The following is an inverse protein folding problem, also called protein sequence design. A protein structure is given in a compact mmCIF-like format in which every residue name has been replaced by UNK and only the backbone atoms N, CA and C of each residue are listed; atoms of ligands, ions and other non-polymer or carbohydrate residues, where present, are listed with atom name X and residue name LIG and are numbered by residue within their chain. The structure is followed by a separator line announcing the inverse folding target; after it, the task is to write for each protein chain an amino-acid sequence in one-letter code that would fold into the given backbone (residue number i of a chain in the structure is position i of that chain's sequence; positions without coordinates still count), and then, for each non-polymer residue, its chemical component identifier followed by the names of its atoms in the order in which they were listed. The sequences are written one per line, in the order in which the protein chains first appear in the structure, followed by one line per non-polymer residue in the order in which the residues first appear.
data_IF_210637935029
#
_entry.id   IF_210637935029
#
_cell.length_a   1.000
_cell.length_b   1.000
_cell.length_c   1.000
_cell.angle_alpha   90.00
_cell.angle_beta   90.00
_cell.angle_gamma   90.00
#
_symmetry.space_group_name_H-M   'P 1'
#
loop_
_entity.id
_entity.type
_entity.pdbx_description
1 polymer ?
#
# COMPACT_ATOMS: atom_id res chain seq x y z
N UNK A 1 -9.61 -12.82 5.06
CA UNK A 1 -9.50 -11.55 5.65
C UNK A 1 -10.09 -10.57 4.60
N UNK A 2 -10.14 -9.50 4.98
CA UNK A 2 -10.34 -8.40 3.61
C UNK A 2 -9.53 -7.84 2.89
N UNK A 3 -8.76 -8.11 1.70
CA UNK A 3 -8.26 -7.66 1.03
C UNK A 3 -8.31 -6.10 0.73
N UNK A 4 -7.70 -5.16 0.75
CA UNK A 4 -7.19 -3.97 1.63
C UNK A 4 -6.09 -3.33 0.21
N UNK A 5 -6.49 -3.39 -0.80
CA UNK A 5 -5.36 -3.66 -1.78
C UNK A 5 -5.66 -2.25 -3.09
N UNK A 6 -6.72 -2.02 -2.95
CA UNK A 6 -7.31 -0.62 -3.81
C UNK A 6 -8.01 0.17 -2.88
N UNK A 7 -8.32 1.26 -3.69
CA UNK A 7 -8.95 2.73 -3.33
C UNK A 7 -10.04 1.92 -2.81
N UNK A 8 -10.81 1.49 -4.02
CA UNK A 8 -12.50 1.03 -3.85
C UNK A 8 -12.82 0.21 -2.62
N UNK A 9 -11.99 -1.04 -2.40
CA UNK A 9 -11.88 -2.09 -0.99
C UNK A 9 -11.58 -1.21 0.08
N UNK A 10 -10.89 0.01 -0.06
CA UNK A 10 -10.50 0.66 1.79
C UNK A 10 -12.24 1.49 1.66
N UNK A 11 -12.80 2.12 0.93
CA UNK A 11 -13.46 2.57 0.43
C UNK A 11 -14.84 1.94 1.30
N UNK A 12 -15.24 0.74 0.49
CA UNK A 12 -16.26 -0.07 0.76
C UNK A 12 -16.21 -0.75 2.00
N UNK A 13 -15.19 -0.76 2.72
CA UNK A 13 -14.48 -1.40 3.90
C UNK A 13 -15.14 -0.40 4.64
N UNK A 14 -14.62 1.19 4.73
CA UNK A 14 -15.00 2.20 5.78
C UNK A 14 -16.62 2.39 5.63
N UNK A 15 -17.15 2.18 4.50
CA UNK A 15 -18.74 2.35 4.35
C UNK A 15 -19.58 0.88 4.83
N UNK A 16 -19.03 -0.09 5.34
CA UNK A 16 -19.65 -1.60 6.08
C UNK A 16 -19.14 -1.05 7.61
N UNK A 17 -18.28 -0.01 7.83
CA UNK A 17 -18.63 0.29 9.29
C UNK A 17 -19.65 0.38 9.84
N UNK A 18 -19.60 0.75 11.26
CA UNK A 18 -20.78 0.93 12.17
C UNK A 18 -21.49 2.59 11.86
N UNK A 19 -20.91 3.65 11.51
CA UNK A 19 -21.21 4.64 11.23
C UNK A 19 -22.16 4.82 9.65
N UNK A 20 -21.44 3.66 9.03
CA UNK A 20 -21.37 3.61 7.48
C UNK A 20 -20.57 4.61 6.64
N UNK A 21 -21.71 5.61 5.93
CA UNK A 21 -21.03 6.23 4.95
C UNK A 21 -19.93 7.17 5.90
N UNK A 22 -20.30 7.28 6.91
CA UNK A 22 -20.01 8.31 7.92
C UNK A 22 -18.28 7.43 8.92
N UNK A 23 -18.22 6.63 8.34
CA UNK A 23 -17.12 6.12 9.03
C UNK A 23 -16.01 6.49 8.63
N UNK A 24 -15.18 7.53 9.20
CA UNK A 24 -13.77 8.46 8.81
C UNK A 24 -12.34 7.25 8.97
N UNK A 25 -12.42 6.47 10.32
CA UNK A 25 -11.30 5.77 10.80
C UNK A 25 -12.39 4.33 11.26
N UNK A 26 -11.33 3.16 10.54
CA UNK A 26 -11.40 1.52 11.26
C UNK A 26 -10.51 0.81 11.63
N UNK A 27 -10.12 0.33 12.61
CA UNK A 27 -9.33 -0.78 12.81
C UNK A 27 -9.21 -2.03 11.91
N UNK A 28 -7.81 -2.12 11.41
CA UNK A 28 -7.85 -3.27 10.41
C UNK A 28 -6.70 -4.69 11.21
N UNK A 29 -5.62 -4.03 12.27
CA UNK A 29 -5.14 -4.91 12.65
C UNK A 29 -4.39 -4.18 13.85
N UNK A 30 -3.48 -5.03 14.59
CA UNK A 30 -2.70 -4.32 15.81
C UNK A 30 -2.07 -3.17 15.39
N UNK A 31 -2.49 -1.85 16.14
CA UNK A 31 -1.83 -0.61 15.72
C UNK A 31 -2.26 -0.28 14.26
N UNK A 32 -2.52 -0.70 13.81
CA UNK A 32 -3.22 -0.58 12.22
C UNK A 32 -4.61 -0.11 12.00
N UNK A 33 -4.96 1.03 11.60
CA UNK A 33 -6.16 1.10 11.07
C UNK A 33 -6.09 2.33 9.65
N UNK A 34 -7.40 1.76 8.56
CA UNK A 34 -7.82 2.43 7.61
C UNK A 34 -8.26 3.45 8.50
N UNK A 35 -8.00 4.62 7.14
CA UNK A 35 -8.31 6.14 7.41
C UNK A 35 -8.60 7.17 6.01
N UNK A 36 -9.96 7.78 5.97
CA UNK A 36 -9.99 8.39 5.10
C UNK A 36 -9.13 9.39 5.62
N UNK A 37 -8.65 10.01 4.39
CA UNK A 37 -7.70 11.34 4.56
C UNK A 37 -8.12 12.79 4.14
N UNK A 38 -9.20 12.37 2.60
CA UNK A 38 -9.81 12.87 2.08
C UNK A 38 -11.05 12.46 1.53
N UNK A 39 -11.51 13.19 0.61
CA UNK A 39 -12.97 12.31 -0.37
C UNK A 39 -11.73 11.39 -1.29
N UNK A 40 -10.90 12.05 -1.95
CA UNK A 40 -9.96 11.35 -2.84
C UNK A 40 -8.82 10.45 -1.85
N UNK A 41 -8.42 10.19 -1.34
CA UNK A 41 -7.02 9.74 -0.38
C UNK A 41 -7.45 8.58 0.79
N UNK A 42 -7.47 7.66 0.87
CA UNK A 42 -7.34 6.29 2.11
C UNK A 42 -6.07 6.32 2.71
N UNK A 43 -5.89 6.20 3.56
CA UNK A 43 -4.37 5.95 4.19
C UNK A 43 -4.99 4.60 5.13
N UNK A 44 -3.60 3.92 4.81
CA UNK A 44 -3.24 2.90 6.17
C UNK A 44 -2.16 3.57 6.96
N UNK A 45 -2.49 3.87 8.35
CA UNK A 45 -1.66 3.99 9.26
C UNK A 45 -1.40 3.04 10.17
N UNK A 46 -0.15 2.86 10.20
CA UNK A 46 0.33 2.41 11.24
C UNK A 46 1.30 2.63 12.61
N UNK A 47 0.51 2.53 13.71
CA UNK A 47 0.70 3.43 14.95
C UNK A 47 0.44 5.13 13.93
N UNK A 48 2.08 6.24 14.29
CA UNK A 48 1.51 7.36 13.65
C UNK A 48 1.73 7.91 12.00
N UNK A 49 2.26 6.43 11.58
CA UNK A 49 3.15 6.89 9.87
C UNK A 49 1.48 6.11 9.02
N UNK A 50 1.40 7.23 7.62
CA UNK A 50 0.48 6.31 6.78
C UNK A 50 1.68 5.80 6.26
N UNK A 51 1.76 3.97 6.17
CA UNK A 51 2.06 3.24 5.24
C UNK A 51 2.27 3.00 4.18
N UNK A 52 0.63 3.26 3.77
CA UNK A 52 -0.35 3.32 2.22
C UNK A 52 -1.15 4.19 2.27
N UNK A 53 -1.15 5.25 1.04
CA UNK A 53 -1.98 5.93 0.78
C UNK A 53 -2.56 5.23 -0.87
N UNK A 54 -3.93 5.10 -0.62
CA UNK A 54 -4.54 4.94 -1.85
C UNK A 54 -5.29 6.37 -2.37
N UNK A 55 -5.06 6.58 -3.24
CA UNK A 55 -5.49 7.94 -4.33
C UNK A 55 -6.57 7.30 -5.67
N UNK A 56 -7.57 7.97 -4.88
CA UNK A 56 -8.57 7.87 -6.12
C UNK A 56 -8.42 8.51 -7.59
N UNK A 57 -8.07 7.44 -8.30
CA UNK A 57 -8.00 7.64 -9.90
C UNK A 57 -8.78 7.29 -10.95
N UNK A 58 -10.25 7.45 -10.47
CA UNK A 58 -11.30 7.04 -11.14
C UNK A 58 -11.80 7.98 -11.99
N UNK A 59 -11.53 9.70 -12.29
CA UNK A 59 -11.17 10.13 -12.89
C UNK A 59 -10.30 10.40 -14.44
N UNK A 60 -9.04 9.87 -14.11
CA UNK A 60 -8.35 9.45 -14.80
C UNK A 60 -8.54 8.05 -15.78
N UNK A 61 -8.96 8.68 -17.24
CA UNK A 61 -9.45 7.71 -17.97
C UNK A 61 -8.37 6.48 -18.32
N UNK A 62 -7.28 6.42 -17.60
CA UNK A 62 -6.30 4.85 -17.26
C UNK A 62 -6.87 3.78 -17.05
N UNK A 63 -8.12 2.81 -18.12
CA UNK A 63 -8.49 1.69 -18.05
C UNK A 63 -7.56 0.71 -17.38
N UNK A 64 -6.28 0.88 -17.82
CA UNK A 64 -5.20 -0.16 -17.44
C UNK A 64 -4.00 -0.25 -16.33
N UNK A 65 -3.79 0.98 -15.89
CA UNK A 65 -3.02 1.47 -14.68
C UNK A 65 -3.84 1.73 -13.87
N UNK A 66 -3.83 0.92 -12.75
CA UNK A 66 -4.04 0.36 -11.04
C UNK A 66 -3.87 2.06 -9.99
N UNK A 67 -4.45 1.77 -9.41
CA UNK A 67 -4.81 2.94 -8.54
C UNK A 67 -3.04 3.41 -8.15
N UNK A 68 -3.36 4.62 -8.30
CA UNK A 68 -2.15 5.34 -7.42
C UNK A 68 -1.78 5.08 -5.99
N UNK A 69 -0.68 4.75 -5.53
CA UNK A 69 -0.17 4.10 -4.32
C UNK A 69 0.97 5.05 -3.76
N UNK A 70 0.87 5.46 -2.61
CA UNK A 70 1.90 6.19 -1.83
C UNK A 70 2.31 5.38 -0.66
N UNK A 71 4.12 5.33 -0.61
CA UNK A 71 4.16 4.31 0.17
C UNK A 71 5.11 4.50 1.85
N UNK A 72 5.44 4.97 2.35
CA UNK A 72 5.89 5.58 3.49
C UNK A 72 6.23 4.77 4.88
N UNK A 73 7.98 4.74 5.23
CA UNK A 73 7.43 4.14 6.65
C UNK A 73 8.38 4.66 7.52
N UNK A 74 8.07 6.23 7.55
CA UNK A 74 8.32 7.38 8.07
C UNK A 74 10.01 7.05 9.02
N UNK A 75 10.55 6.37 8.13
CA UNK A 75 11.87 6.40 8.76
C UNK A 75 12.27 4.70 9.35
N UNK A 76 11.17 4.15 10.01
CA UNK A 76 10.92 3.03 10.48
C UNK A 76 10.75 1.93 9.48
N UNK A 77 11.92 1.09 9.00
CA UNK A 77 12.56 0.28 8.22
C UNK A 77 12.16 -1.06 9.02
N UNK A 78 11.31 -1.73 9.44
CA UNK A 78 10.74 -2.56 10.39
C UNK A 78 10.21 -3.80 10.13
N UNK A 79 10.29 -5.08 9.94
CA UNK A 79 9.86 -5.98 9.79
C UNK A 79 8.45 -5.89 9.77
N UNK A 80 7.63 -5.44 10.76
CA UNK A 80 6.07 -5.22 11.30
C UNK A 80 6.03 -3.89 10.39
N UNK A 81 6.48 -3.02 9.54
CA UNK A 81 6.17 -2.06 8.97
C UNK A 81 6.23 -2.90 7.35
N UNK A 82 6.99 -3.97 7.38
CA UNK A 82 7.17 -4.66 5.64
C UNK A 82 6.26 -5.26 5.72
N UNK A 83 5.79 -6.32 6.59
CA UNK A 83 4.68 -6.80 7.04
C UNK A 83 3.06 -6.59 6.51
N UNK A 84 2.92 -5.39 7.02
CA UNK A 84 1.77 -4.16 7.25
C UNK A 84 1.94 -3.96 5.70
N UNK A 85 2.57 -3.52 4.83
CA UNK A 85 2.56 -2.97 3.58
C UNK A 85 2.55 -4.02 2.67
N UNK A 86 3.10 -5.53 2.76
CA UNK A 86 2.67 -6.54 2.30
C UNK A 86 1.28 -7.36 1.93
N UNK A 87 0.80 -6.93 3.35
CA UNK A 87 -0.77 -7.40 3.72
C UNK A 87 -1.93 -6.49 2.90
N UNK A 88 -1.83 -5.27 3.11
CA UNK A 88 -2.58 -4.25 2.49
C UNK A 88 -2.16 -3.37 1.67
N UNK A 89 -1.04 -4.27 0.12
CA UNK A 89 -1.16 -3.65 -0.77
C UNK A 89 -0.95 -4.51 -1.88
N UNK A 90 -1.43 -4.61 -2.64
CA UNK A 90 -1.07 -5.48 -4.13
C UNK A 90 0.69 -5.25 -4.58
N UNK A 91 1.34 -5.40 -3.71
CA UNK A 91 3.03 -5.39 -4.21
C UNK A 91 3.43 -6.04 -3.00
N UNK A 92 4.71 -6.66 -3.92
CA UNK A 92 6.09 -7.37 -2.74
C UNK A 92 6.90 -6.38 -2.03
N UNK A 93 7.15 -5.94 -0.93
CA UNK A 93 8.18 -5.58 -0.26
C UNK A 93 9.15 -6.82 0.47
N UNK A 94 10.61 -6.92 -0.56
CA UNK A 94 11.77 -7.80 0.55
C UNK A 94 12.43 -6.44 1.06
N UNK A 95 13.41 -7.28 2.05
CA UNK A 95 14.93 -6.67 2.56
C UNK A 95 15.49 -7.74 1.90
N UNK A 96 17.20 -7.05 0.97
CA UNK A 96 18.17 -8.25 1.37
C UNK A 96 19.60 -7.43 1.25
N UNK A 97 20.11 -7.57 2.51
CA UNK A 97 21.31 -6.78 2.76
C UNK A 97 21.23 -5.59 3.39
N UNK A 98 19.86 -5.11 4.24
CA UNK A 98 19.73 -4.16 4.89
C UNK A 98 18.79 -2.96 3.99
N UNK A 99 18.85 -3.72 2.32
CA UNK A 99 18.33 -2.57 1.50
C UNK A 99 16.61 -2.93 1.29
N UNK A 100 15.81 -2.36 1.14
CA UNK A 100 14.44 -2.95 0.59
C UNK A 100 14.31 -2.13 -0.82
N UNK A 101 13.24 -3.37 -0.88
CA UNK A 101 13.40 -3.57 -2.31
C UNK A 101 11.53 -3.61 -2.77
N UNK A 102 11.04 -3.22 -3.81
CA UNK A 102 9.57 -3.19 -3.93
C UNK A 102 9.70 -3.07 -5.76
N UNK A 103 8.21 -4.15 -5.43
CA UNK A 103 8.15 -4.56 -7.16
C UNK A 103 6.70 -5.19 -7.27
N UNK A 104 5.93 -5.58 -8.18
CA UNK A 104 4.28 -5.94 -8.55
C UNK A 104 4.05 -6.96 -7.87
N UNK A 105 5.66 -7.60 -7.97
CA UNK A 105 5.52 -9.18 -7.73
C UNK A 105 7.16 -9.72 -7.12
N UNK A 106 6.75 -10.91 -6.27
CA UNK A 106 8.22 -10.98 -6.14
C UNK A 106 8.55 -12.47 -6.66
N UNK A 107 9.62 -11.91 -7.24
CA UNK A 107 10.67 -12.96 -8.02
C UNK A 107 11.99 -13.58 -7.57
N UNK A 108 11.97 -14.72 -7.20
CA UNK A 108 13.12 -15.29 -6.39
C UNK A 108 14.42 -15.42 -7.58
N UNK A 109 14.39 -15.38 -8.55
CA UNK A 109 15.23 -15.21 -9.53
C UNK A 109 15.81 -14.03 -10.28
N UNK A 110 15.26 -13.02 -9.44
CA UNK A 110 15.74 -11.40 -9.55
C UNK A 110 16.56 -11.23 -10.54
N UNK A 111 18.08 -11.77 -9.58
CA UNK A 111 19.11 -11.06 -9.32
C UNK A 111 19.88 -12.02 -10.58
N UNK A 112 19.50 -12.96 -11.48
CA UNK A 112 19.98 -13.39 -12.63
C UNK A 112 19.14 -12.98 -14.21
N UNK A 113 18.04 -12.75 -13.69
CA UNK A 113 17.29 -12.15 -14.78
C UNK A 113 17.53 -10.40 -14.87
N UNK A 114 17.80 -9.73 -15.38
CA UNK A 114 18.04 -8.23 -15.98
C UNK A 114 16.89 -7.58 -15.50
N UNK A 115 17.25 -6.14 -15.28
CA UNK A 115 15.42 -5.17 -14.99
C UNK A 115 14.86 -6.42 -16.29
N UNK A 116 13.67 -6.87 -16.18
CA UNK A 116 12.40 -6.94 -16.71
C UNK A 116 11.66 -6.04 -17.10
N UNK A 117 11.19 -6.10 -18.07
CA UNK A 117 9.95 -4.34 -18.43
C UNK A 117 8.86 -4.84 -17.81
N UNK A 118 8.44 -5.65 -17.58
CA UNK A 118 6.99 -6.38 -17.00
C UNK A 118 7.06 -6.38 -15.00
N UNK A 119 8.54 -6.55 -14.38
CA UNK A 119 8.28 -6.33 -13.35
C UNK A 119 9.38 -5.74 -12.74
N UNK A 120 9.55 -4.75 -12.95
CA UNK A 120 11.00 -3.53 -12.98
C UNK A 120 10.75 -3.58 -11.02
N UNK A 121 12.22 -4.12 -10.55
CA UNK A 121 12.48 -3.91 -9.26
C UNK A 121 13.06 -2.42 -9.01
N UNK A 122 12.14 -1.68 -8.28
CA UNK A 122 13.08 -0.11 -7.55
C UNK A 122 13.36 -0.55 -5.98
N UNK A 123 14.08 -0.18 -5.80
CA UNK A 123 14.62 0.59 -4.39
C UNK A 123 13.44 0.95 -3.68
N UNK A 124 13.41 0.44 -2.69
CA UNK A 124 12.32 1.40 -1.34
C UNK A 124 12.58 2.75 -1.00
N UNK A 125 12.42 3.49 -1.07
CA UNK A 125 12.40 5.40 -0.71
C UNK A 125 11.06 5.48 0.35
N UNK A 126 11.05 6.22 0.99
CA UNK A 126 9.96 7.02 1.81
C UNK A 126 9.61 8.19 0.73
N UNK A 127 7.83 8.11 0.58
CA UNK A 127 7.32 8.59 0.06
C UNK A 127 7.21 8.45 -1.53
N UNK A 128 7.60 6.83 -2.08
CA UNK A 128 7.74 6.53 -3.19
C UNK A 128 6.46 6.56 -3.72
N UNK A 129 6.66 6.56 -5.46
CA UNK A 129 4.66 6.47 -5.50
C UNK A 129 4.89 4.96 -7.05
N UNK A 130 3.92 4.28 -6.63
CA UNK A 130 3.52 3.22 -6.98
C UNK A 130 2.63 2.77 -8.03
#
# INVERSE_FOLDING_TARGET
MAELNSFKECREFLDKGIRKANTIDRPIANNTRLIQITDSTIGIKLHNTFIVKYYDNSHLDCIDYGDLMQFDTGGWKTVTTKERINRFAPISIWTERHVWYISKSFDWDWKRKGIEETNPIYHFEDNIFF
#
